data_IF_622086356189
#
_entry.id   IF_622086356189
#
_cell.length_a   1.000
_cell.length_b   1.000
_cell.length_c   1.000
_cell.angle_alpha   90.00
_cell.angle_beta   90.00
_cell.angle_gamma   90.00
#
_symmetry.space_group_name_H-M   'P 1'
#
loop_
_entity.id
_entity.type
_entity.pdbx_description
1 polymer ?
#
# COMPACT_ATOMS: atom_id res chain seq x y z
N UNK A 1 -1.19 7.30 -33.14
CA UNK A 1 -2.17 8.64 -33.26
C UNK A 1 -1.44 9.76 -32.10
N UNK A 2 -1.13 11.01 -32.76
CA UNK A 2 -0.65 12.23 -32.21
C UNK A 2 -2.26 12.83 -32.44
N UNK A 3 -2.98 13.03 -31.27
CA UNK A 3 -3.74 13.99 -31.01
C UNK A 3 -3.82 14.39 -29.49
N UNK A 4 -3.72 15.35 -29.34
CA UNK A 4 -4.26 16.45 -28.21
C UNK A 4 -5.47 15.89 -27.21
N UNK A 5 -5.71 15.99 -26.10
CA UNK A 5 -6.92 15.61 -25.24
C UNK A 5 -7.98 16.45 -25.80
N UNK A 6 -7.50 17.87 -25.78
CA UNK A 6 -8.85 18.74 -26.49
C UNK A 6 -9.36 18.76 -27.26
N UNK A 7 -8.41 18.09 -28.85
CA UNK A 7 -9.17 17.84 -29.70
C UNK A 7 -9.60 16.38 -29.90
N UNK A 8 -9.40 15.62 -28.97
CA UNK A 8 -10.29 14.12 -28.77
C UNK A 8 -11.30 14.40 -28.34
N UNK A 9 -11.38 15.54 -27.46
CA UNK A 9 -12.84 15.94 -26.77
C UNK A 9 -13.78 16.83 -27.86
N UNK A 10 -13.32 17.19 -28.35
CA UNK A 10 -14.58 17.94 -29.50
C UNK A 10 -15.05 16.75 -30.11
N UNK A 11 -13.81 16.12 -31.02
CA UNK A 11 -13.88 14.88 -31.86
C UNK A 11 -15.32 14.18 -30.96
N UNK A 12 -14.81 14.06 -29.77
CA UNK A 12 -15.33 12.45 -29.51
C UNK A 12 -17.30 12.79 -29.22
N UNK A 13 -17.13 14.11 -29.00
CA UNK A 13 -18.66 15.10 -29.02
C UNK A 13 -19.43 14.88 -30.07
N UNK A 14 -18.77 15.26 -30.81
CA UNK A 14 -19.56 15.02 -32.06
C UNK A 14 -19.71 13.61 -32.92
N UNK A 15 -19.27 12.45 -32.21
CA UNK A 15 -19.38 10.96 -32.83
C UNK A 15 -20.69 10.65 -32.23
N UNK A 16 -21.08 9.58 -33.34
CA UNK A 16 -22.39 9.05 -32.89
C UNK A 16 -21.99 7.77 -31.75
N UNK A 17 -23.04 6.92 -31.32
CA UNK A 17 -22.65 6.21 -30.26
C UNK A 17 -22.17 5.20 -30.82
N UNK A 18 -21.93 4.72 -32.04
CA UNK A 18 -21.27 3.24 -32.46
C UNK A 18 -19.58 3.79 -33.15
N UNK A 19 -19.22 5.20 -33.57
CA UNK A 19 -18.18 5.43 -33.99
C UNK A 19 -17.54 5.60 -32.73
N UNK A 20 -18.52 6.33 -31.03
CA UNK A 20 -17.32 6.07 -29.91
C UNK A 20 -16.94 4.94 -29.54
N UNK A 21 -17.90 3.55 -29.92
CA UNK A 21 -17.74 2.52 -29.20
C UNK A 21 -15.98 1.75 -30.25
N UNK A 22 -16.13 2.06 -31.56
CA UNK A 22 -15.32 1.89 -32.34
C UNK A 22 -13.79 2.49 -31.63
N UNK A 23 -14.01 3.81 -31.79
CA UNK A 23 -12.81 4.15 -31.27
C UNK A 23 -12.30 4.01 -29.73
N UNK A 24 -13.41 3.96 -29.13
CA UNK A 24 -12.66 2.93 -27.33
C UNK A 24 -12.40 1.42 -27.83
N UNK A 25 -12.86 0.82 -28.60
CA UNK A 25 -12.46 -0.39 -29.34
C UNK A 25 -11.00 -0.40 -29.53
N UNK A 26 -10.54 0.24 -30.64
CA UNK A 26 -9.13 0.89 -31.10
C UNK A 26 -7.95 1.10 -30.15
N UNK A 27 -9.08 2.13 -28.83
CA UNK A 27 -7.91 2.26 -27.37
C UNK A 27 -7.51 1.54 -26.88
N UNK A 28 -8.63 0.47 -26.68
CA UNK A 28 -8.28 -0.67 -26.04
C UNK A 28 -7.38 -1.57 -26.22
N UNK A 29 -7.36 -2.13 -27.83
CA UNK A 29 -6.82 -2.88 -28.86
C UNK A 29 -4.80 -2.33 -28.32
N UNK A 30 -4.79 -1.16 -28.78
CA UNK A 30 -3.42 -0.70 -28.68
C UNK A 30 -2.94 -0.72 -27.10
N UNK A 31 -4.00 -0.22 -26.17
CA UNK A 31 -3.22 -0.35 -24.93
C UNK A 31 -2.98 -1.93 -24.55
N UNK A 32 -3.51 -2.60 -25.01
CA UNK A 32 -2.82 -4.10 -24.95
C UNK A 32 -1.78 -4.50 -25.43
N UNK A 33 -1.57 -3.83 -26.94
CA UNK A 33 0.18 -3.80 -27.23
C UNK A 33 0.99 -3.30 -26.44
N UNK A 34 0.63 -1.76 -25.92
CA UNK A 34 1.60 -1.18 -25.05
C UNK A 34 1.86 -1.72 -23.77
N UNK A 35 0.76 -2.40 -23.02
CA UNK A 35 1.39 -2.96 -22.22
C UNK A 35 2.01 -4.23 -22.52
N UNK A 36 1.91 -5.29 -23.08
CA UNK A 36 2.69 -6.12 -23.84
C UNK A 36 4.10 -6.01 -24.00
N UNK A 37 4.24 -4.86 -24.92
CA UNK A 37 5.43 -4.24 -25.13
C UNK A 37 6.02 -3.43 -23.85
N UNK A 38 5.25 -3.23 -22.40
CA UNK A 38 5.82 -2.74 -21.66
C UNK A 38 6.09 -0.51 -21.54
N UNK A 39 4.96 -0.29 -22.77
CA UNK A 39 5.38 0.90 -23.31
C UNK A 39 4.47 1.76 -22.62
N UNK A 40 5.06 2.58 -21.27
CA UNK A 40 4.48 3.12 -20.55
C UNK A 40 4.05 4.91 -20.82
N UNK A 41 5.06 5.46 -21.58
CA UNK A 41 4.61 6.08 -22.04
C UNK A 41 3.11 6.30 -22.82
N UNK A 42 2.62 5.36 -24.02
CA UNK A 42 1.84 4.87 -24.61
C UNK A 42 0.95 4.64 -24.34
N UNK A 43 0.67 4.14 -23.01
CA UNK A 43 -0.11 3.64 -22.20
C UNK A 43 -0.70 4.61 -21.49
N UNK A 44 -0.05 5.84 -20.91
CA UNK A 44 -0.26 7.43 -20.18
C UNK A 44 -1.18 8.02 -21.49
N UNK A 45 -0.59 7.87 -22.81
CA UNK A 45 -1.42 8.49 -23.43
C UNK A 45 -2.62 8.50 -24.07
N UNK A 46 -2.74 6.75 -24.02
CA UNK A 46 -4.11 5.67 -24.05
C UNK A 46 -4.63 6.09 -23.69
N UNK A 47 -4.24 5.91 -21.99
CA UNK A 47 -5.39 6.36 -20.77
C UNK A 47 -6.12 7.60 -20.87
N UNK A 48 -5.18 8.78 -21.35
CA UNK A 48 -5.96 10.43 -21.25
C UNK A 48 -6.77 10.26 -22.54
N UNK A 49 -6.66 9.09 -23.62
CA UNK A 49 -8.00 9.10 -24.71
C UNK A 49 -8.80 8.66 -24.31
N UNK A 50 -8.39 7.42 -23.73
CA UNK A 50 -9.68 6.38 -23.18
C UNK A 50 -10.64 7.17 -21.91
N UNK A 51 -10.49 7.93 -21.01
CA UNK A 51 -10.76 8.61 -19.89
C UNK A 51 -11.72 10.29 -21.02
N UNK A 52 -11.07 10.64 -21.94
CA UNK A 52 -12.30 11.47 -22.37
C UNK A 52 -13.49 10.77 -22.90
N UNK A 53 -13.17 9.51 -23.82
CA UNK A 53 -14.12 8.79 -24.34
C UNK A 53 -15.45 8.20 -23.44
N UNK A 54 -14.68 7.85 -22.17
CA UNK A 54 -15.75 7.47 -21.16
C UNK A 54 -16.70 8.80 -20.60
N UNK A 55 -15.98 9.87 -20.53
CA UNK A 55 -16.97 10.95 -20.13
C UNK A 55 -17.37 11.78 -20.78
N UNK A 56 -17.70 11.45 -22.61
CA UNK A 56 -18.27 11.77 -23.69
C UNK A 56 -19.29 10.53 -24.29
N UNK A 57 -19.39 9.40 -23.07
CA UNK A 57 -19.74 8.30 -23.62
C UNK A 57 -20.80 7.98 -22.64
N UNK A 58 -22.08 7.91 -22.62
CA UNK A 58 -23.15 6.70 -21.44
C UNK A 58 -22.48 5.07 -21.40
N UNK A 59 -22.35 5.08 -19.81
CA UNK A 59 -21.35 4.07 -19.21
C UNK A 59 -21.91 2.79 -20.03
N UNK A 60 -23.46 2.56 -19.88
CA UNK A 60 -23.52 1.36 -20.57
C UNK A 60 -22.99 1.36 -21.92
N UNK A 61 -22.93 2.13 -22.45
CA UNK A 61 -22.03 1.69 -24.24
C UNK A 61 -20.92 1.21 -23.99
N UNK A 62 -20.07 1.44 -23.29
CA UNK A 62 -18.52 1.01 -22.85
C UNK A 62 -18.52 -0.24 -22.12
N UNK A 63 -19.61 -1.02 -21.57
CA UNK A 63 -19.30 -1.98 -20.29
C UNK A 63 -19.58 -3.09 -20.76
N UNK A 64 -19.26 -3.27 -22.34
CA UNK A 64 -18.31 -5.19 -22.50
C UNK A 64 -17.03 -4.73 -22.67
N UNK A 65 -16.11 -3.46 -22.76
CA UNK A 65 -14.81 -3.60 -22.57
C UNK A 65 -14.46 -3.72 -21.41
N UNK A 66 -15.53 -3.30 -20.26
CA UNK A 66 -14.99 -3.50 -18.91
C UNK A 66 -13.62 -4.42 -18.38
N UNK A 67 -13.92 -5.83 -18.77
CA UNK A 67 -13.04 -7.04 -18.39
C UNK A 67 -11.66 -6.92 -19.36
N UNK A 68 -11.71 -6.31 -20.87
CA UNK A 68 -10.65 -6.76 -21.28
C UNK A 68 -9.99 -5.46 -21.58
N UNK A 69 -9.95 -4.35 -20.82
CA UNK A 69 -9.70 -2.79 -20.70
C UNK A 69 -7.86 -3.00 -20.00
N UNK A 70 -7.12 -3.01 -20.37
CA UNK A 70 -5.69 -3.08 -20.13
C UNK A 70 -5.11 -1.78 -19.54
N UNK A 71 -6.41 -1.07 -19.16
CA UNK A 71 -6.16 0.15 -18.43
C UNK A 71 -6.57 0.27 -17.14
N UNK A 72 -7.71 -0.61 -17.07
CA UNK A 72 -8.36 -0.76 -15.39
C UNK A 72 -8.29 -1.22 -14.82
N UNK A 73 -7.99 -1.32 -13.10
CA UNK A 73 -6.97 -1.84 -11.71
C UNK A 73 -5.54 -2.30 -12.28
N UNK A 74 -4.88 -1.51 -13.07
CA UNK A 74 -3.80 -1.98 -13.26
C UNK A 74 -3.00 -1.37 -12.18
N UNK A 75 -1.80 -2.27 -12.04
CA UNK A 75 -0.81 -1.87 -10.67
C UNK A 75 0.36 -2.31 -11.91
N UNK A 76 1.16 -1.31 -11.90
CA UNK A 76 2.55 -1.28 -12.83
C UNK A 76 3.65 -1.08 -11.42
N UNK A 77 4.55 -1.79 -11.27
CA UNK A 77 6.28 -1.14 -10.71
C UNK A 77 6.74 -1.06 -11.69
N UNK A 78 7.49 0.59 -11.91
CA UNK A 78 8.56 0.31 -13.45
C UNK A 78 10.03 0.62 -12.49
N UNK A 79 10.85 0.41 -12.99
CA UNK A 79 12.23 0.55 -12.37
C UNK A 79 13.08 0.96 -13.93
N UNK A 80 13.30 2.40 -13.42
CA UNK A 80 14.10 3.21 -14.74
C UNK A 80 15.42 3.83 -13.86
N UNK A 81 16.65 3.87 -14.26
CA UNK A 81 17.93 4.60 -13.71
C UNK A 81 17.98 4.86 -12.32
N UNK A 82 17.38 3.33 -11.63
CA UNK A 82 17.93 3.29 -10.48
C UNK A 82 16.47 3.97 -9.75
N UNK A 83 15.75 4.76 -10.08
CA UNK A 83 14.57 5.38 -9.50
C UNK A 83 12.86 3.87 -9.78
N UNK A 84 12.30 3.76 -8.81
CA UNK A 84 11.23 3.26 -8.85
C UNK A 84 9.94 4.21 -8.97
N UNK A 85 9.25 4.16 -9.55
CA UNK A 85 8.24 4.70 -10.11
C UNK A 85 6.56 3.69 -9.87
N UNK A 86 5.69 4.40 -9.60
CA UNK A 86 4.55 3.31 -9.43
C UNK A 86 3.16 3.61 -10.76
N UNK A 87 2.69 3.00 -11.34
CA UNK A 87 1.40 3.59 -11.81
C UNK A 87 0.19 2.64 -11.92
N UNK A 88 -0.40 3.25 -11.11
CA UNK A 88 -2.19 2.63 -10.90
C UNK A 88 -3.61 3.38 -11.53
N UNK A 89 -4.53 1.86 -11.98
CA UNK A 89 -5.38 2.97 -12.19
C UNK A 89 -6.44 1.70 -11.42
N UNK A 90 -7.67 2.51 -11.54
CA UNK A 90 -9.14 2.80 -10.39
C UNK A 90 -10.16 1.33 -11.58
N UNK A 91 -10.59 1.08 -11.06
CA UNK A 91 -11.33 0.07 -11.58
C UNK A 91 -12.79 0.55 -12.28
N UNK A 92 -13.02 1.98 -11.55
CA UNK A 92 -14.12 2.48 -12.53
C UNK A 92 -13.38 3.93 -13.36
N UNK A 93 -12.62 3.78 -13.95
CA UNK A 93 -12.33 4.86 -14.89
C UNK A 93 -10.53 4.10 -15.86
N UNK A 94 -10.49 4.38 -16.66
CA UNK A 94 -9.10 4.28 -17.37
C UNK A 94 -8.44 4.88 -17.27
N UNK A 95 -8.61 5.84 -16.20
CA UNK A 95 -7.25 6.78 -15.59
C UNK A 95 -6.30 6.30 -15.16
N UNK A 96 -4.66 6.24 -15.47
CA UNK A 96 -3.93 6.32 -14.75
C UNK A 96 -3.20 7.47 -13.98
N UNK A 97 -2.87 6.96 -12.88
CA UNK A 97 -2.18 7.90 -12.37
C UNK A 97 -0.52 7.17 -12.05
N UNK A 98 -0.18 8.56 -12.29
CA UNK A 98 1.68 8.28 -11.98
C UNK A 98 2.30 9.19 -10.70
N UNK A 99 2.89 8.23 -9.87
CA UNK A 99 3.56 8.84 -8.96
C UNK A 99 4.27 9.86 -9.15
N UNK A 100 5.22 9.58 -9.60
CA UNK A 100 6.34 10.46 -9.95
C UNK A 100 5.71 11.68 -10.60
N UNK A 101 5.33 11.65 -11.26
CA UNK A 101 4.38 12.74 -12.62
C UNK A 101 3.65 14.14 -11.36
N UNK A 102 2.68 13.08 -10.38
CA UNK A 102 1.72 13.69 -9.82
C UNK A 102 1.80 13.06 -8.24
N UNK A 103 2.62 12.73 -7.16
CA UNK A 103 2.95 12.29 -5.74
C UNK A 103 1.48 12.58 -5.33
N UNK A 104 0.72 14.14 -5.05
CA UNK A 104 -0.30 13.92 -4.37
C UNK A 104 -1.66 14.05 -4.53
N UNK A 105 -1.69 13.93 -6.06
CA UNK A 105 -3.39 13.49 -6.69
C UNK A 105 -2.78 12.26 -6.66
N UNK A 106 -1.95 11.11 -6.68
CA UNK A 106 -1.95 9.92 -6.96
C UNK A 106 -2.11 9.30 -5.68
N UNK A 107 -1.85 9.99 -4.35
CA UNK A 107 -1.80 9.71 -2.91
C UNK A 107 -3.07 9.41 -2.82
N UNK A 108 -3.45 10.65 -3.10
CA UNK A 108 -5.03 11.08 -2.27
C UNK A 108 -6.29 9.86 -2.98
N UNK A 109 -5.61 9.74 -4.53
CA UNK A 109 -6.31 8.70 -5.37
C UNK A 109 -6.44 7.34 -4.67
N UNK A 110 -5.54 7.00 -4.27
CA UNK A 110 -5.44 5.73 -3.66
C UNK A 110 -5.77 5.26 -2.35
N UNK A 111 -5.62 6.66 -1.53
CA UNK A 111 -6.17 6.56 -0.46
C UNK A 111 -7.66 6.80 -0.36
N UNK A 112 -8.37 8.18 -1.28
CA UNK A 112 -10.01 7.44 -1.94
C UNK A 112 -10.81 6.12 -2.44
N UNK A 113 -9.64 5.07 -3.25
CA UNK A 113 -9.98 3.93 -3.59
C UNK A 113 -10.30 2.72 -2.23
N UNK A 114 -10.32 3.48 -0.81
CA UNK A 114 -10.15 2.65 0.33
C UNK A 114 -9.19 1.23 0.13
N UNK A 115 -8.70 0.96 -0.87
CA UNK A 115 -8.37 0.14 -1.22
C UNK A 115 -6.47 0.16 -0.25
N UNK A 116 -6.37 -0.84 0.53
CA UNK A 116 -5.39 -0.57 1.82
C UNK A 116 -3.64 -1.32 1.21
N UNK A 117 -4.16 -2.29 0.21
CA UNK A 117 -2.86 -2.89 -0.45
C UNK A 117 -2.19 -1.96 -1.54
N UNK A 118 -2.87 -1.45 -2.07
CA UNK A 118 -2.76 0.00 -3.32
C UNK A 118 -2.13 0.76 -2.93
N UNK A 119 -2.03 1.16 -1.75
CA UNK A 119 -1.67 2.40 -0.61
C UNK A 119 -0.52 1.60 0.43
N UNK A 120 -0.53 0.83 0.78
CA UNK A 120 1.08 -0.37 1.05
C UNK A 120 1.71 0.30 -0.16
N UNK A 121 1.45 -0.23 -0.89
CA UNK A 121 2.29 -0.40 -2.18
C UNK A 121 3.28 0.96 -2.64
N UNK A 122 2.58 1.42 -2.82
CA UNK A 122 2.23 3.21 -3.31
C UNK A 122 3.44 3.63 -1.53
N UNK A 123 2.84 3.75 -0.34
CA UNK A 123 4.09 4.51 0.59
C UNK A 123 5.35 3.27 -0.06
N UNK A 124 5.16 1.95 0.15
CA UNK A 124 6.54 1.67 -0.09
C UNK A 124 7.70 2.50 -0.90
N UNK A 125 6.87 2.86 -2.20
CA UNK A 125 7.97 3.30 -2.84
C UNK A 125 8.16 4.85 -3.14
N UNK A 126 7.02 5.70 -2.02
CA UNK A 126 7.45 7.10 -1.48
C UNK A 126 8.24 6.91 -0.99
N UNK A 127 8.20 6.36 0.39
CA UNK A 127 9.44 6.01 1.47
C UNK A 127 10.49 5.02 0.98
N UNK A 128 11.97 6.15 0.23
CA UNK A 128 13.15 5.15 -0.24
C UNK A 128 13.75 5.16 0.98
N UNK A 129 15.24 4.48 1.56
CA UNK A 129 15.54 4.05 2.22
C UNK A 129 16.08 5.44 2.96
N UNK A 130 16.61 6.48 2.18
CA UNK A 130 17.04 7.96 2.55
C UNK A 130 16.19 9.19 2.25
N UNK A 131 14.83 8.69 2.78
CA UNK A 131 13.99 10.09 2.88
C UNK A 131 14.74 11.39 3.83
N UNK A 132 13.74 12.29 3.45
CA UNK A 132 14.03 13.53 4.43
C UNK A 132 13.35 14.06 5.26
N UNK A 133 13.22 14.26 6.31
CA UNK A 133 12.64 14.66 7.58
C UNK A 133 11.67 15.52 6.89
N UNK A 134 11.87 16.45 5.60
CA UNK A 134 10.85 17.65 5.09
C UNK A 134 9.87 16.63 4.04
N UNK A 135 10.56 15.72 3.67
CA UNK A 135 9.41 14.85 2.63
C UNK A 135 8.56 13.83 3.75
N UNK A 136 9.15 12.97 5.42
CA UNK A 136 8.46 13.12 5.78
C UNK A 136 6.97 13.41 6.55
N UNK A 137 7.42 14.81 6.89
CA UNK A 137 6.92 15.62 7.39
C UNK A 137 5.26 16.18 6.47
N UNK A 138 5.65 16.65 5.06
CA UNK A 138 4.93 16.68 3.86
C UNK A 138 3.91 15.39 3.66
N UNK A 139 4.70 14.19 3.54
CA UNK A 139 3.99 12.87 3.31
C UNK A 139 2.46 13.23 4.35
N UNK A 140 3.24 13.16 5.89
CA UNK A 140 2.12 13.36 7.04
C UNK A 140 0.77 14.12 6.68
N UNK A 141 1.40 15.30 6.07
CA UNK A 141 -0.04 16.44 5.83
C UNK A 141 -0.82 16.21 4.90
N UNK A 142 -0.26 15.34 3.92
CA UNK A 142 -1.25 14.91 2.83
C UNK A 142 -1.74 13.76 3.46
N UNK A 143 -1.31 12.56 4.09
CA UNK A 143 -2.39 11.50 4.73
C UNK A 143 -3.23 11.84 5.88
N UNK A 144 -2.91 12.92 6.53
CA UNK A 144 -4.07 13.65 7.79
C UNK A 144 -5.23 14.11 6.71
N UNK A 145 -4.60 15.21 5.88
CA UNK A 145 -5.94 15.74 5.15
C UNK A 145 -6.91 14.77 4.15
N UNK A 146 -6.21 13.64 3.63
CA UNK A 146 -6.94 12.88 3.06
C UNK A 146 -8.13 12.24 4.16
N UNK A 147 -7.19 11.32 5.62
CA UNK A 147 -8.00 11.55 6.64
C UNK A 147 -9.46 12.19 6.71
N UNK A 148 -9.44 13.42 6.89
CA UNK A 148 -10.38 14.89 7.10
C UNK A 148 -11.67 14.89 6.07
N UNK A 149 -10.99 14.36 4.79
CA UNK A 149 -11.84 15.44 3.62
C UNK A 149 -12.34 13.79 3.02
N UNK A 150 -11.84 12.86 3.36
CA UNK A 150 -12.33 10.94 2.58
C UNK A 150 -13.24 10.46 3.26
N UNK A 151 -14.74 9.84 2.49
CA UNK A 151 -15.07 8.73 3.73
C UNK A 151 -14.72 7.64 3.41
N UNK A 152 -13.55 7.37 4.73
CA UNK A 152 -12.91 6.26 4.55
C UNK A 152 -13.53 5.22 5.59
N UNK A 153 -13.04 3.64 5.04
CA UNK A 153 -13.29 2.65 5.42
C UNK A 153 -12.73 2.46 7.08
N UNK A 154 -13.20 1.79 8.08
CA UNK A 154 -12.71 1.42 8.98
C UNK A 154 -11.39 0.69 8.95
N UNK A 155 -10.90 -0.12 7.91
CA UNK A 155 -9.97 -0.47 7.87
C UNK A 155 -8.95 0.12 7.17
N UNK A 156 -9.43 1.64 6.57
CA UNK A 156 -8.18 2.50 6.15
C UNK A 156 -7.92 3.12 7.11
N UNK A 157 -8.82 3.50 7.46
CA UNK A 157 -8.95 4.40 8.72
C UNK A 157 -7.72 3.70 9.67
N UNK A 158 -7.70 2.85 9.69
CA UNK A 158 -6.99 2.02 11.05
C UNK A 158 -5.44 2.03 10.67
N UNK A 159 -5.43 1.85 9.05
CA UNK A 159 -4.25 1.60 8.57
C UNK A 159 -3.20 2.99 8.49
N UNK A 160 -4.31 4.32 7.87
CA UNK A 160 -4.01 5.32 7.83
C UNK A 160 -3.24 5.95 9.26
N UNK A 161 -4.52 6.23 10.27
CA UNK A 161 -3.39 6.03 11.75
C UNK A 161 -2.18 5.17 12.03
N UNK A 162 -2.56 4.51 11.90
CA UNK A 162 -0.60 3.57 12.04
C UNK A 162 0.59 3.75 11.27
N UNK A 163 0.25 4.69 10.49
CA UNK A 163 1.37 4.92 9.48
C UNK A 163 1.29 6.53 9.66
N UNK A 164 0.51 7.47 9.92
CA UNK A 164 0.61 8.73 10.12
C UNK A 164 1.56 8.50 11.83
N UNK A 165 0.99 7.19 12.35
CA UNK A 165 1.87 7.75 14.05
C UNK A 165 3.29 6.85 13.57
N UNK A 166 3.43 6.06 12.93
CA UNK A 166 4.70 5.87 12.34
C UNK A 166 5.82 6.93 11.95
N UNK A 167 5.12 7.63 10.88
CA UNK A 167 5.86 8.63 10.07
C UNK A 167 6.39 10.15 10.88
N UNK A 168 5.10 10.07 12.03
CA UNK A 168 5.32 11.31 13.39
C UNK A 168 6.29 10.72 14.01
N UNK A 169 6.52 9.90 14.59
CA UNK A 169 7.82 9.40 15.32
C UNK A 169 9.29 9.24 14.47
N UNK A 170 9.14 8.95 12.83
CA UNK A 170 10.32 9.02 12.11
C UNK A 170 10.77 10.63 12.16
N UNK A 171 10.07 11.22 12.50
CA UNK A 171 10.30 12.53 12.07
C UNK A 171 10.88 13.67 13.09
N UNK A 172 10.59 13.01 14.51
CA UNK A 172 10.84 13.64 15.71
C UNK A 172 11.93 12.54 15.66
N UNK A 173 12.10 11.15 15.33
CA UNK A 173 13.15 10.34 15.74
C UNK A 173 14.77 11.23 15.56
N UNK A 174 15.68 11.13 16.90
CA UNK A 174 16.98 11.66 16.75
C UNK A 174 17.56 10.76 17.55
N UNK A 175 18.86 9.87 16.08
CA UNK A 175 19.56 8.75 16.31
C UNK A 175 21.18 8.81 17.58
N UNK A 176 21.02 9.99 18.02
CA UNK A 176 21.44 10.32 18.98
C UNK A 176 20.87 10.46 20.82
N UNK A 177 19.66 9.91 20.49
CA UNK A 177 18.59 10.01 22.15
C UNK A 177 19.01 8.37 21.84
N UNK A 178 19.05 8.03 23.38
CA UNK A 178 18.87 6.87 24.24
C UNK A 178 17.87 5.96 23.99
N UNK A 179 17.92 4.98 22.71
CA UNK A 179 17.41 3.94 22.23
C UNK A 179 16.51 2.96 22.91
N UNK A 180 17.34 2.81 24.00
CA UNK A 180 16.46 1.87 25.18
C UNK A 180 15.85 2.76 25.87
N UNK A 181 15.78 4.04 26.35
CA UNK A 181 15.06 4.25 26.94
C UNK A 181 13.52 4.61 26.26
N UNK A 182 14.14 5.54 25.14
CA UNK A 182 12.78 5.84 24.03
C UNK A 182 12.00 4.61 23.83
N UNK A 183 12.63 2.94 23.71
CA UNK A 183 11.89 1.93 23.51
C UNK A 183 10.96 1.71 24.98
N UNK A 184 11.72 1.33 26.16
CA UNK A 184 11.13 1.69 28.00
C UNK A 184 10.45 2.64 27.66
N UNK A 185 10.15 4.12 27.61
CA UNK A 185 9.12 4.71 27.83
C UNK A 185 7.75 4.84 27.29
N UNK A 186 7.63 4.01 25.99
CA UNK A 186 6.62 3.63 25.41
C UNK A 186 5.37 2.90 26.02
N UNK A 187 4.53 3.26 26.20
CA UNK A 187 2.90 2.53 27.12
C UNK A 187 2.61 1.33 26.22
N UNK A 188 2.60 1.81 25.05
CA UNK A 188 2.17 0.74 24.23
C UNK A 188 2.80 0.09 22.80
N UNK A 189 2.91 -0.94 23.27
CA UNK A 189 3.20 -1.93 21.68
C UNK A 189 2.68 -1.61 20.73
N UNK A 190 3.55 -1.06 20.04
CA UNK A 190 3.59 -0.75 18.31
C UNK A 190 4.53 -1.11 17.47
N UNK A 191 4.08 -2.35 16.49
CA UNK A 191 4.38 -3.54 16.21
C UNK A 191 5.38 -2.50 14.79
N UNK A 192 5.32 -1.56 13.97
CA UNK A 192 6.42 -0.69 13.41
C UNK A 192 7.68 -0.17 14.06
N UNK A 193 6.99 0.82 15.45
CA UNK A 193 8.22 1.51 15.93
C UNK A 193 9.11 0.71 16.64
N UNK A 194 8.39 0.12 17.56
CA UNK A 194 8.94 -1.25 18.49
C UNK A 194 10.06 -1.93 17.74
N UNK A 195 9.92 -2.41 16.57
CA UNK A 195 10.48 -3.03 15.44
C UNK A 195 11.86 -2.26 15.03
N UNK A 196 11.05 -0.70 14.18
CA UNK A 196 12.31 -0.09 14.07
C UNK A 196 13.55 0.35 15.00
N UNK A 197 13.27 0.48 16.42
CA UNK A 197 13.95 0.63 17.46
C UNK A 197 14.94 -0.42 17.70
N UNK A 198 14.62 -1.73 17.75
CA UNK A 198 14.91 -3.18 18.38
C UNK A 198 15.79 -2.91 17.16
N UNK A 199 15.44 -3.06 16.08
CA UNK A 199 16.48 -3.53 14.87
C UNK A 199 17.57 -2.31 14.90
N UNK A 200 17.73 -1.14 15.48
CA UNK A 200 18.51 -0.21 15.80
C UNK A 200 19.54 -0.62 17.10
N UNK A 201 18.87 -0.91 18.00
CA UNK A 201 19.27 -1.57 18.96
C UNK A 201 20.15 -2.71 19.59
N UNK A 202 19.74 -3.67 18.33
CA UNK A 202 20.50 -5.24 18.18
C UNK A 202 21.65 -4.66 17.12
N UNK A 203 22.14 -4.17 16.18
CA UNK A 203 23.06 -3.32 15.96
C UNK A 203 23.92 -2.70 16.50
N UNK A 204 23.67 -2.20 17.81
CA UNK A 204 24.58 -1.61 18.68
C UNK A 204 24.77 -2.99 20.26
N UNK A 205 23.93 -3.83 20.34
CA UNK A 205 24.56 -5.05 21.11
C UNK A 205 25.31 -5.99 20.52
N UNK A 206 26.63 -6.97 20.90
CA UNK A 206 27.20 -7.66 20.76
C UNK A 206 26.53 -8.50 20.78
N UNK A 207 27.10 -9.48 20.57
CA UNK A 207 26.60 -11.27 20.20
C UNK A 207 26.65 -11.96 21.99
N UNK A 208 25.52 -12.72 22.22
CA UNK A 208 25.14 -12.80 23.75
C UNK A 208 23.59 -13.45 24.08
N UNK A 209 22.90 -13.50 24.85
CA UNK A 209 21.72 -13.30 25.56
C UNK A 209 21.26 -12.33 24.91
N UNK A 210 21.46 -11.84 25.08
CA UNK A 210 20.86 -9.94 25.01
C UNK A 210 20.62 -9.86 23.73
N UNK A 211 21.48 -10.34 22.58
CA UNK A 211 21.08 -10.18 21.60
C UNK A 211 20.21 -11.37 20.85
N UNK A 212 19.96 -12.65 21.51
CA UNK A 212 19.35 -13.54 21.20
C UNK A 212 17.68 -13.22 21.58
N UNK A 213 17.80 -12.05 22.80
CA UNK A 213 16.15 -11.60 23.36
C UNK A 213 15.69 -10.90 22.49
N UNK A 214 16.28 -9.88 22.28
CA UNK A 214 16.45 -8.54 21.07
C UNK A 214 15.55 -9.05 20.05
N UNK A 215 16.48 -10.07 19.81
CA UNK A 215 16.00 -11.28 18.16
C UNK A 215 14.64 -11.79 18.09
N UNK A 216 14.35 -12.37 19.38
CA UNK A 216 13.15 -13.33 19.53
C UNK A 216 11.92 -11.99 19.76
N UNK A 217 12.37 -11.16 20.36
CA UNK A 217 11.21 -9.96 20.36
C UNK A 217 10.76 -9.26 18.84
N UNK A 218 12.24 -8.84 18.68
CA UNK A 218 11.41 -8.68 17.07
C UNK A 218 10.41 -9.60 15.96
N UNK A 219 11.11 -10.71 16.45
CA UNK A 219 10.43 -12.32 15.22
C UNK A 219 9.15 -12.03 16.01
N UNK A 220 8.72 -11.98 17.51
CA UNK A 220 7.52 -11.72 17.99
C UNK A 220 6.26 -10.54 17.50
N UNK A 221 7.26 -9.65 17.50
CA UNK A 221 6.34 -8.61 16.73
C UNK A 221 6.59 -8.97 15.40
N UNK A 222 6.67 -9.69 14.41
CA UNK A 222 6.38 -9.63 12.66
C UNK A 222 5.74 -10.80 13.22
N UNK A 223 5.62 -11.98 13.94
CA UNK A 223 4.20 -12.76 14.01
C UNK A 223 2.83 -12.45 14.19
N UNK A 224 2.80 -11.17 15.13
CA UNK A 224 1.51 -10.36 15.48
C UNK A 224 1.60 -9.56 14.33
N UNK A 225 1.65 -8.91 13.89
CA UNK A 225 1.68 -7.69 12.82
C UNK A 225 1.49 -8.58 11.36
N UNK A 226 1.88 -10.22 11.12
CA UNK A 226 1.84 -10.86 10.28
C UNK A 226 0.38 -11.10 10.49
N UNK A 227 -0.24 -11.67 11.84
CA UNK A 227 -1.31 -12.45 12.02
C UNK A 227 -2.24 -10.84 11.52
N UNK A 228 -2.12 -9.72 12.30
CA UNK A 228 -3.22 -9.06 11.81
C UNK A 228 -3.61 -8.53 10.35
N UNK A 229 -2.09 -8.56 10.06
CA UNK A 229 -2.28 -8.84 8.35
C UNK A 229 -3.27 -9.82 7.35
N UNK A 230 -2.94 -10.82 7.55
CA UNK A 230 -4.14 -12.30 7.06
C UNK A 230 -5.37 -11.78 7.66
N UNK A 231 -5.55 -11.79 9.12
CA UNK A 231 -7.04 -11.19 9.26
C UNK A 231 -7.92 -10.47 8.09
N UNK A 232 -6.77 -9.13 8.28
CA UNK A 232 -7.36 -8.21 7.05
C UNK A 232 -7.36 -8.72 5.59
N UNK A 233 -6.59 -9.93 5.11
CA UNK A 233 -6.68 -9.81 4.08
C UNK A 233 -7.56 -11.18 3.57
N UNK A 234 -7.68 -11.91 4.55
CA UNK A 234 -9.03 -12.79 4.65
C UNK A 234 -10.48 -12.14 4.49
N UNK A 235 -10.40 -10.79 5.48
CA UNK A 235 -12.04 -10.51 5.41
C UNK A 235 -12.13 -9.58 4.16
N UNK A 236 -11.40 -9.06 4.03
CA UNK A 236 -11.38 -8.24 2.43
C UNK A 236 -11.58 -9.67 1.06
N UNK A 237 -11.26 -10.58 1.05
CA UNK A 237 -11.09 -11.48 0.18
C UNK A 237 -12.78 -12.26 0.16
N UNK A 238 -12.94 -12.58 1.81
CA UNK A 238 -14.47 -12.81 1.54
C UNK A 238 -15.69 -11.46 0.76
N UNK A 239 -14.96 -10.04 1.33
CA UNK A 239 -16.07 -9.49 0.79
C UNK A 239 -16.20 -9.29 -0.77
N UNK A 240 -14.97 -9.48 -1.02
CA UNK A 240 -14.98 -9.50 -2.59
C UNK A 240 -15.94 -10.73 -3.31
N UNK A 241 -15.89 -12.13 -2.44
CA UNK A 241 -16.23 -13.06 -2.54
C UNK A 241 -17.83 -12.62 -2.67
N UNK A 242 -18.52 -12.24 -1.81
CA UNK A 242 -20.19 -12.13 -1.03
C UNK A 242 -20.32 -10.55 -2.16
N UNK A 243 -19.61 -9.78 -2.89
CA UNK A 243 -19.85 -9.16 -3.65
C UNK A 243 -20.39 -9.01 -5.07
N UNK A 244 -19.72 -10.69 -5.56
CA UNK A 244 -19.45 -10.63 -6.71
C UNK A 244 -18.23 -9.88 -7.69
N UNK A 245 -17.69 -8.99 -6.89
CA UNK A 245 -16.59 -7.86 -7.60
C UNK A 245 -15.11 -8.64 -8.15
N UNK A 246 -15.04 -9.59 -8.00
CA UNK A 246 -13.96 -10.91 -7.98
C UNK A 246 -13.62 -10.86 -9.60
N UNK A 247 -12.51 -10.49 -10.25
CA UNK A 247 -11.99 -10.81 -11.46
C UNK A 247 -11.41 -12.67 -11.48
N UNK A 248 -10.88 -13.34 -10.45
CA UNK A 248 -10.34 -14.60 -9.90
C UNK A 248 -12.27 -15.13 -9.66
N UNK A 249 -12.17 -16.37 -10.26
CA UNK A 249 -13.21 -17.41 -10.32
C UNK A 249 -13.46 -18.00 -8.61
N UNK A 250 -14.22 -17.63 -7.90
CA UNK A 250 -14.51 -17.78 -6.67
C UNK A 250 -14.52 -19.25 -6.18
N UNK A 251 -13.44 -20.28 -6.44
CA UNK A 251 -12.70 -21.59 -6.21
C UNK A 251 -11.42 -20.99 -5.56
N UNK A 252 -10.99 -20.05 -6.60
CA UNK A 252 -9.45 -20.03 -6.42
C UNK A 252 -9.19 -18.64 -5.33
N UNK A 253 -9.92 -17.95 -5.17
CA UNK A 253 -10.50 -17.08 -4.02
C UNK A 253 -10.65 -17.69 -2.54
N UNK A 254 -11.47 -18.97 -3.00
CA UNK A 254 -12.09 -19.90 -1.68
C UNK A 254 -10.67 -20.60 -1.30
N UNK A 255 -9.62 -20.97 -2.13
CA UNK A 255 -8.84 -21.83 -1.80
C UNK A 255 -7.31 -21.02 -1.29
N UNK A 256 -7.71 -20.16 -1.59
CA UNK A 256 -6.59 -18.72 -1.48
C UNK A 256 -7.22 -17.98 0.13
N UNK A 257 -7.99 -18.18 0.83
CA UNK A 257 -8.57 -17.67 2.26
C UNK A 257 -8.13 -19.04 3.00
N UNK A 258 -8.30 -20.23 2.60
CA UNK A 258 -7.96 -21.14 3.25
C UNK A 258 -6.72 -21.46 4.08
N UNK A 259 -5.73 -20.78 2.62
CA UNK A 259 -4.03 -21.19 2.80
C UNK A 259 -3.51 -20.08 4.00
N UNK A 260 -4.52 -18.64 3.87
CA UNK A 260 -4.55 -17.82 4.77
C UNK A 260 -4.63 -18.19 6.26
N UNK A 261 -6.05 -18.90 6.21
CA UNK A 261 -6.60 -18.86 7.43
C UNK A 261 -5.66 -20.54 8.16
N UNK A 262 -5.40 -21.05 7.22
CA UNK A 262 -4.18 -22.06 8.06
C UNK A 262 -2.84 -21.51 8.24
N UNK A 263 -2.46 -20.08 7.48
CA UNK A 263 -1.16 -19.89 8.34
C UNK A 263 -1.43 -18.66 9.42
N UNK A 264 -2.57 -18.34 9.70
CA UNK A 264 -3.40 -17.67 10.70
C UNK A 264 -3.45 -18.41 11.86
N UNK A 265 -3.63 -19.67 11.90
CA UNK A 265 -4.21 -20.88 13.05
C UNK A 265 -3.01 -21.29 13.71
N UNK A 266 -1.50 -21.15 12.70
CA UNK A 266 -0.12 -21.69 13.25
C UNK A 266 -0.07 -20.70 13.81
N UNK A 267 0.26 -19.45 13.15
CA UNK A 267 0.88 -18.35 14.17
C UNK A 267 0.06 -17.94 15.64
N UNK A 268 -1.15 -18.08 15.23
CA UNK A 268 -2.45 -18.16 16.45
C UNK A 268 -2.00 -18.98 18.20
N UNK A 269 -1.79 -20.55 17.21
CA UNK A 269 -1.25 -21.25 18.32
C UNK A 269 0.11 -21.19 18.84
N UNK A 270 0.93 -20.55 17.63
CA UNK A 270 2.69 -20.76 18.03
C UNK A 270 2.83 -19.56 18.83
N UNK A 271 2.81 -18.39 18.44
CA UNK A 271 2.66 -16.96 18.82
C UNK A 271 1.93 -16.24 19.87
N UNK A 272 0.56 -16.21 19.37
CA UNK A 272 -0.60 -15.53 20.02
C UNK A 272 -0.97 -15.62 21.04
N UNK A 273 -1.49 -17.11 21.60
CA UNK A 273 -2.28 -17.48 22.53
C UNK A 273 -0.81 -18.33 23.76
N UNK A 274 -0.09 -18.61 23.66
CA UNK A 274 0.52 -18.47 24.85
C UNK A 274 1.41 -17.46 25.02
N UNK A 275 1.38 -16.38 24.34
CA UNK A 275 2.56 -15.66 24.67
C UNK A 275 1.56 -14.39 25.19
N UNK A 276 1.76 -13.51 25.64
CA UNK A 276 1.34 -12.29 26.67
C UNK A 276 2.83 -11.46 25.97
N UNK A 277 2.42 -10.31 24.48
CA UNK A 277 3.47 -9.72 24.03
C UNK A 277 3.49 -8.31 24.54
N UNK A 278 2.31 -8.32 25.80
CA UNK A 278 2.93 -6.24 26.56
C UNK A 278 3.55 -7.51 27.81
N UNK A 279 3.84 -8.50 28.56
CA UNK A 279 4.56 -9.10 29.27
C UNK A 279 6.18 -9.17 28.66
N UNK A 280 6.40 -9.97 27.34
CA UNK A 280 7.07 -10.13 26.37
C UNK A 280 8.47 -9.23 26.32
N UNK A 281 7.33 -7.71 26.27
CA UNK A 281 7.89 -6.23 25.88
C UNK A 281 8.28 -5.38 27.94
N UNK A 282 7.72 -6.19 28.43
CA UNK A 282 8.15 -5.37 29.53
C UNK A 282 9.60 -6.32 30.32
N UNK A 283 9.61 -7.52 30.22
CA UNK A 283 10.77 -8.46 30.94
C UNK A 283 11.62 -8.01 29.80
N UNK A 284 11.70 -7.54 28.32
CA UNK A 284 12.99 -7.16 27.75
C UNK A 284 12.91 -6.00 28.39
N UNK A 285 12.52 -5.05 28.12
CA UNK A 285 12.68 -3.36 28.77
C UNK A 285 13.45 -3.73 30.31
N UNK A 286 13.15 -4.87 31.08
CA UNK A 286 13.83 -5.10 32.18
C UNK A 286 15.33 -5.20 32.21
N UNK A 287 15.35 -6.39 31.13
CA UNK A 287 16.32 -6.61 30.70
C UNK A 287 17.53 -5.79 30.16
N UNK A 288 16.95 -4.70 28.91
CA UNK A 288 17.73 -3.97 28.72
C UNK A 288 18.26 -2.58 29.34
N UNK A 289 17.54 -2.37 30.54
CA UNK A 289 18.20 -1.20 31.50
C UNK A 289 18.67 -2.02 32.33
N UNK A 290 18.43 -3.31 32.96
CA UNK A 290 19.63 -3.71 33.57
C UNK A 290 21.36 -3.80 33.23
N UNK A 291 21.24 -4.42 31.82
CA UNK A 291 22.28 -4.57 31.34
C UNK A 291 23.36 -3.22 31.10
N UNK A 292 22.39 -2.05 30.68
CA UNK A 292 23.07 -0.61 30.74
C UNK A 292 23.79 -0.42 31.99
N UNK A 293 24.05 -0.81 32.94
CA UNK A 293 24.56 -0.71 34.13
C UNK A 293 25.63 -1.43 34.48
N UNK A 294 26.02 -2.20 33.58
CA UNK A 294 27.08 -3.47 33.52
C UNK A 294 28.49 -3.00 32.62
N UNK A 295 29.89 -2.73 33.12
CA UNK A 295 30.51 -2.20 31.77
C UNK A 295 30.83 -3.42 31.17
N UNK A 296 31.13 -3.48 29.95
CA UNK A 296 31.92 -4.31 29.10
C UNK A 296 33.00 -4.58 28.97
#
# INVERSE_FOLDING_TARGET
>A
MELLPLQVKEQCESLNNKEKQELYRQVIKEAKNAAENSNIDQLKKLSEVAVVIEKASEKELLKSFDDKNPLREVNIIIESDGLTNYLFSLGDSSKLYDLRENKKETLYQAVQSNDVELVKQLLIVLLPEEMSKVDIKDLVVLLLKACEELNLSQDMNNYLEKKIGFYNFLYDFESSKDLIELFANRLEVNYEIDKFLLSIIVVRIKEGELFSEVNNMIELLKKHARFDELKYKIRRLKSEVASGKSKYITEIIQSSIEEREKEMCEIEEKYIKPIDLVQERKRLVKQLCFKRFQPF
#
